data_IF_214504681512
#
_entry.id   IF_214504681512
#
_cell.length_a   1.000
_cell.length_b   1.000
_cell.length_c   1.000
_cell.angle_alpha   90.00
_cell.angle_beta   90.00
_cell.angle_gamma   90.00
#
_symmetry.space_group_name_H-M   'P 1'
#
loop_
_entity.id
_entity.type
_entity.pdbx_description
1 polymer ?
#
# COMPACT_ATOMS: atom_id res chain seq x y z
N UNK A 1 10.86 9.25 -13.83
CA UNK A 1 10.95 8.07 -13.15
C UNK A 1 9.85 7.91 -12.19
N UNK A 2 9.06 7.23 -11.72
CA UNK A 2 8.40 7.39 -10.29
C UNK A 2 9.44 7.17 -9.24
N UNK A 3 8.87 7.63 -8.33
CA UNK A 3 9.93 8.25 -7.13
C UNK A 3 10.26 6.83 -6.00
N UNK A 4 9.18 6.46 -6.37
CA UNK A 4 8.95 4.71 -5.96
C UNK A 4 7.60 4.08 -5.48
N UNK A 5 7.75 2.69 -5.38
CA UNK A 5 6.28 2.21 -5.32
C UNK A 5 6.24 1.94 -3.95
N UNK A 6 4.94 2.35 -3.43
CA UNK A 6 4.29 2.05 -2.25
C UNK A 6 3.44 0.67 -1.76
N UNK A 7 3.32 -0.07 -1.24
CA UNK A 7 2.45 -1.05 -1.05
C UNK A 7 1.78 -0.32 0.31
N UNK A 8 0.32 -0.86 0.55
CA UNK A 8 -0.45 -0.01 1.55
C UNK A 8 -1.45 -1.69 1.79
N UNK A 9 -1.44 -1.79 3.27
CA UNK A 9 -2.39 -2.35 3.49
C UNK A 9 -3.14 -1.91 4.54
N UNK A 10 -4.75 -2.25 4.57
CA UNK A 10 -5.55 -1.61 5.10
C UNK A 10 -7.37 -1.82 4.94
N UNK A 11 -7.70 -2.53 5.71
CA UNK A 11 -9.51 -2.89 5.64
C UNK A 11 -10.26 -1.77 5.19
N UNK A 12 -10.07 -0.42 5.48
CA UNK A 12 -10.74 0.63 5.45
C UNK A 12 -10.49 0.68 3.71
N UNK A 13 -11.59 0.99 3.03
CA UNK A 13 -11.62 1.43 1.79
C UNK A 13 -11.63 3.19 1.20
N UNK A 14 -11.74 4.01 2.39
CA UNK A 14 -11.71 4.94 2.63
C UNK A 14 -10.52 5.75 2.89
N UNK A 15 -9.63 5.26 3.78
CA UNK A 15 -8.03 5.57 3.93
C UNK A 15 -7.49 5.20 2.68
N UNK A 16 -7.44 3.50 2.10
CA UNK A 16 -7.31 3.60 1.16
C UNK A 16 -7.31 4.31 -0.10
N UNK A 17 -8.33 5.32 -0.37
CA UNK A 17 -8.49 5.89 -1.15
C UNK A 17 -8.02 7.26 -1.36
N UNK A 18 -7.73 7.71 0.16
CA UNK A 18 -7.04 8.51 0.47
C UNK A 18 -5.64 9.08 0.36
N UNK A 19 -5.13 7.89 1.01
CA UNK A 19 -3.56 7.26 0.70
C UNK A 19 -3.05 7.09 -0.66
N UNK A 20 -3.98 6.88 -1.44
CA UNK A 20 -4.06 6.56 -2.89
C UNK A 20 -3.45 7.43 -3.76
N UNK A 21 -4.33 8.61 -3.45
CA UNK A 21 -4.80 10.10 -4.19
C UNK A 21 -3.83 10.72 -3.84
N UNK A 22 -3.25 10.87 -2.56
CA UNK A 22 -1.91 11.71 -2.02
C UNK A 22 -0.50 11.13 -2.16
N UNK A 23 -0.55 9.96 -2.22
CA UNK A 23 1.02 9.49 -2.45
C UNK A 23 1.14 9.46 -4.03
N UNK A 24 0.00 9.15 -4.84
CA UNK A 24 -0.34 9.27 -6.13
C UNK A 24 0.04 10.76 -6.47
N UNK A 25 -0.43 11.94 -6.33
CA UNK A 25 -0.27 12.83 -6.46
C UNK A 25 1.28 13.54 -5.68
N UNK A 26 1.74 13.31 -5.40
CA UNK A 26 2.74 12.91 -4.65
C UNK A 26 4.28 12.39 -6.08
N UNK A 27 3.86 12.07 -6.93
CA UNK A 27 4.61 11.27 -7.73
C UNK A 27 5.49 9.58 -7.53
N UNK A 28 4.38 9.23 -6.58
CA UNK A 28 4.49 7.50 -5.93
C UNK A 28 3.44 6.64 -6.90
N UNK A 29 4.31 5.36 -7.38
CA UNK A 29 3.38 4.23 -7.61
C UNK A 29 2.67 3.92 -6.43
N UNK A 30 1.38 3.41 -6.15
CA UNK A 30 0.44 3.09 -4.79
C UNK A 30 0.06 2.01 -5.46
N UNK A 31 0.34 0.48 -4.70
CA UNK A 31 -0.19 -0.33 -4.31
C UNK A 31 -1.37 -1.05 -3.42
N UNK A 32 -2.59 -0.97 -3.35
CA UNK A 32 -3.18 -1.51 -2.39
C UNK A 32 -3.74 -2.82 -2.13
N UNK A 33 -4.11 -2.96 -1.39
CA UNK A 33 -4.85 -4.27 -0.69
C UNK A 33 -5.39 -4.13 0.64
N UNK A 34 -6.68 -4.80 1.04
CA UNK A 34 -7.14 -4.97 2.31
C UNK A 34 -6.68 -6.24 2.89
N UNK A 35 -5.77 -7.53 2.52
CA UNK A 35 -5.61 -8.22 2.55
C UNK A 35 -3.93 -8.62 2.74
N UNK A 36 -3.46 -9.02 4.34
CA UNK A 36 -2.41 -9.01 4.71
C UNK A 36 -1.55 -9.91 4.12
N UNK A 37 -2.03 -11.25 3.67
CA UNK A 37 -1.47 -12.56 2.84
C UNK A 37 -0.69 -11.86 1.16
N UNK A 38 -2.03 -10.72 0.82
CA UNK A 38 -1.57 -10.54 -0.45
C UNK A 38 -0.08 -9.07 -0.27
N UNK A 39 -0.60 -8.03 1.07
CA UNK A 39 0.67 -7.47 0.94
C UNK A 39 2.23 -8.94 0.81
N UNK A 40 2.01 -9.40 1.96
CA UNK A 40 3.48 -10.15 2.38
C UNK A 40 3.72 -10.80 1.13
N UNK A 41 2.76 -11.35 0.30
CA UNK A 41 3.39 -11.77 -1.12
C UNK A 41 4.35 -10.73 -1.81
N UNK A 42 3.13 -9.76 -1.88
CA UNK A 42 4.33 -8.84 -2.83
C UNK A 42 5.63 -7.88 -2.36
N UNK A 43 5.60 -8.16 -0.50
CA UNK A 43 7.02 -7.42 -0.10
C UNK A 43 7.51 -8.81 -0.15
N UNK A 44 7.40 -10.22 -0.26
CA UNK A 44 8.60 -11.15 -0.30
C UNK A 44 8.73 -11.54 -2.09
N UNK A 45 8.40 -10.68 -2.14
CA UNK A 45 8.76 -10.67 -4.05
C UNK A 45 9.22 -9.38 -4.40
N UNK A 46 9.31 -8.29 -3.09
CA UNK A 46 10.75 -7.62 -3.23
C UNK A 46 9.83 -6.26 -4.48
N UNK A 47 8.73 -6.49 -4.22
CA UNK A 47 7.69 -5.23 -4.50
C UNK A 47 7.55 -4.47 -3.59
N UNK A 48 7.87 -3.02 -4.11
CA UNK A 48 7.68 -1.97 -2.95
C UNK A 48 8.87 -1.07 -2.40
N UNK A 49 9.71 -0.38 -2.47
CA UNK A 49 10.19 0.64 -1.54
C UNK A 49 9.60 1.24 -0.27
N UNK A 50 8.71 1.12 -0.20
CA UNK A 50 8.03 1.57 1.09
C UNK A 50 6.29 0.54 1.32
N UNK A 51 6.05 -0.01 2.93
CA UNK A 51 4.69 -0.49 3.29
C UNK A 51 4.02 0.43 4.31
N UNK A 52 3.08 0.44 4.25
CA UNK A 52 2.02 1.35 5.17
C UNK A 52 1.31 -0.08 5.61
N UNK A 53 0.85 -0.12 6.31
CA UNK A 53 0.56 -0.90 7.08
C UNK A 53 -0.74 -0.52 8.50
N UNK A 54 -1.92 -0.97 8.33
CA UNK A 54 -2.47 -0.40 9.80
C UNK A 54 -2.32 -1.10 11.10
N UNK A 55 -2.28 -0.84 12.20
CA UNK A 55 -1.64 -1.21 13.53
C UNK A 55 -3.08 -2.78 13.50
N UNK A 56 -3.88 -2.71 13.13
CA UNK A 56 -5.11 -3.95 13.60
C UNK A 56 -6.10 -3.74 12.22
N UNK A 57 -5.31 -5.07 11.49
CA UNK A 57 -5.83 -5.45 10.68
C UNK A 57 -6.71 -6.33 11.09
N UNK A 58 -8.04 -6.53 11.31
CA UNK A 58 -8.62 -8.16 11.14
C UNK A 58 -8.69 -9.34 10.17
N UNK A 59 -7.71 -10.01 9.97
CA UNK A 59 -7.52 -10.79 8.98
C UNK A 59 -7.91 -10.88 7.45
#
# INVERSE_FOLDING_TARGET
MPAGSILVADDDGAIRTVLNQALSRAGYEVRSTSNAATLWRWVSQGEGDLVITDVVMPD
#
